data_IF_055625787648
#
_entry.id   IF_055625787648
#
_cell.length_a   1.000
_cell.length_b   1.000
_cell.length_c   1.000
_cell.angle_alpha   90.00
_cell.angle_beta   90.00
_cell.angle_gamma   90.00
#
_symmetry.space_group_name_H-M   'P 1'
#
loop_
_entity.id
_entity.type
_entity.pdbx_description
1 polymer ?
#
# COMPACT_ATOMS: atom_id res chain seq x y z
N UNK A 1 18.42 -3.94 -11.00
CA UNK A 1 19.22 -5.08 -11.89
C UNK A 1 18.91 -6.36 -11.67
N UNK A 2 18.97 -6.87 -12.45
CA UNK A 2 18.76 -8.89 -12.93
C UNK A 2 19.98 -9.34 -13.14
N UNK A 3 20.01 -10.29 -12.23
CA UNK A 3 21.25 -11.23 -12.20
C UNK A 3 20.85 -12.91 -12.49
N UNK A 4 21.25 -13.33 -13.54
CA UNK A 4 20.58 -14.88 -14.01
C UNK A 4 21.96 -15.67 -14.12
N UNK A 5 21.56 -16.72 -13.60
CA UNK A 5 22.53 -18.25 -14.12
C UNK A 5 21.10 -19.01 -14.35
N UNK A 6 21.51 -20.49 -15.18
CA UNK A 6 20.58 -21.52 -15.36
C UNK A 6 20.01 -21.50 -14.24
N UNK A 7 20.46 -21.52 -12.86
CA UNK A 7 19.79 -22.35 -11.37
C UNK A 7 19.48 -21.69 -10.76
N UNK A 8 19.73 -20.08 -11.06
CA UNK A 8 19.44 -19.02 -10.08
C UNK A 8 19.26 -17.78 -10.51
N UNK A 9 18.44 -17.10 -10.41
CA UNK A 9 17.95 -15.55 -11.03
C UNK A 9 17.50 -14.59 -9.58
N UNK A 10 18.43 -13.43 -9.44
CA UNK A 10 18.24 -12.76 -8.57
C UNK A 10 17.71 -11.46 -8.92
N UNK A 11 17.10 -10.56 -7.99
CA UNK A 11 16.95 -9.07 -8.21
C UNK A 11 17.41 -8.25 -7.34
N UNK A 12 17.70 -7.41 -7.40
CA UNK A 12 18.16 -6.19 -7.01
C UNK A 12 18.48 -4.36 -6.96
N UNK A 13 18.33 -3.80 -6.04
CA UNK A 13 18.74 -2.24 -6.54
C UNK A 13 19.73 -2.14 -7.33
N UNK A 14 19.93 -1.00 -8.68
CA UNK A 14 21.02 -0.42 -8.84
C UNK A 14 21.63 0.37 -7.47
N UNK A 15 22.73 -0.69 -7.95
CA UNK A 15 23.80 0.17 -6.44
C UNK A 15 24.15 1.74 -6.84
N UNK A 16 24.24 1.78 -8.19
CA UNK A 16 25.29 2.68 -8.51
C UNK A 16 26.95 2.44 -8.91
N UNK A 17 26.85 2.48 -7.83
CA UNK A 17 28.95 2.25 -7.18
C UNK A 17 28.94 0.68 -7.04
N UNK A 18 30.51 0.22 -7.10
CA UNK A 18 30.93 -1.15 -6.42
C UNK A 18 30.72 -1.35 -4.51
N UNK A 19 30.77 -0.32 -4.50
CA UNK A 19 31.34 -0.32 -2.96
C UNK A 19 29.85 -0.30 -2.39
N UNK A 20 28.73 -0.30 -3.18
CA UNK A 20 27.16 -0.48 -2.35
C UNK A 20 26.88 -1.88 -3.15
N UNK A 21 27.36 -2.78 -2.98
CA UNK A 21 26.89 -4.10 -3.83
C UNK A 21 27.18 -4.73 -2.44
N UNK A 22 25.35 -4.88 -1.83
CA UNK A 22 24.98 -6.22 -0.61
C UNK A 22 24.63 -7.28 -0.54
N UNK A 23 25.07 -8.56 -0.35
CA UNK A 23 23.80 -9.44 -0.69
C UNK A 23 23.02 -9.50 0.11
N UNK A 24 22.84 -9.31 1.20
CA UNK A 24 21.76 -9.04 1.62
C UNK A 24 20.55 -8.20 0.78
N UNK A 25 20.90 -7.83 -0.01
CA UNK A 25 20.03 -7.01 -0.91
C UNK A 25 19.19 -7.64 -2.27
N UNK A 26 20.18 -8.99 -2.23
CA UNK A 26 19.16 -9.79 -3.07
C UNK A 26 18.04 -10.43 -3.17
N UNK A 27 17.19 -10.22 -3.80
CA UNK A 27 16.27 -11.02 -3.79
C UNK A 27 15.68 -12.05 -4.54
N UNK A 28 14.93 -12.78 -4.14
CA UNK A 28 14.90 -13.81 -5.39
C UNK A 28 13.23 -13.43 -5.06
N UNK A 29 12.49 -13.56 -6.51
CA UNK A 29 11.01 -14.01 -7.01
C UNK A 29 10.74 -15.03 -6.62
N UNK A 30 9.26 -14.97 -6.00
CA UNK A 30 8.83 -16.03 -4.97
C UNK A 30 7.47 -15.66 -5.97
N UNK A 31 6.33 -16.75 -5.81
CA UNK A 31 5.16 -17.23 -6.44
C UNK A 31 3.95 -16.78 -5.10
N UNK A 32 2.65 -16.60 -5.50
CA UNK A 32 1.80 -16.24 -4.42
C UNK A 32 2.09 -17.17 -3.13
N UNK A 33 2.79 -18.57 -3.28
CA UNK A 33 2.83 -18.94 -2.21
C UNK A 33 4.24 -19.08 -1.41
N UNK A 34 4.72 -17.90 -1.49
CA UNK A 34 5.98 -17.53 -0.96
C UNK A 34 7.24 -18.62 -1.38
N UNK A 35 7.02 -19.29 -2.86
CA UNK A 35 7.67 -20.49 -2.81
C UNK A 35 8.88 -19.52 -3.99
N UNK A 36 10.18 -19.66 -3.69
CA UNK A 36 11.56 -19.07 -4.44
C UNK A 36 11.25 -19.70 -5.67
N UNK A 37 11.03 -18.38 -7.06
CA UNK A 37 11.09 -19.56 -8.64
C UNK A 37 12.44 -19.41 -9.24
N UNK A 38 13.30 -20.38 -9.34
CA UNK A 38 14.72 -20.61 -9.63
C UNK A 38 14.91 -20.82 -10.94
N UNK A 39 13.76 -21.46 -11.45
CA UNK A 39 13.81 -21.49 -12.92
C UNK A 39 13.93 -20.39 -13.65
N UNK A 40 14.53 -19.89 -14.64
CA UNK A 40 14.96 -18.73 -15.52
C UNK A 40 13.77 -18.33 -16.66
N UNK A 41 13.09 -19.67 -16.92
CA UNK A 41 11.95 -19.76 -17.97
C UNK A 41 10.53 -19.10 -17.20
N UNK A 42 10.25 -19.83 -16.13
CA UNK A 42 9.41 -18.98 -15.13
C UNK A 42 9.45 -17.84 -14.90
N UNK A 43 10.77 -17.09 -14.59
CA UNK A 43 11.08 -16.13 -14.24
C UNK A 43 10.88 -14.87 -15.42
N UNK A 44 10.99 -15.59 -16.58
CA UNK A 44 10.90 -14.33 -17.70
C UNK A 44 9.27 -14.72 -18.17
N UNK A 45 8.64 -15.67 -17.68
CA UNK A 45 7.22 -15.61 -17.75
C UNK A 45 6.40 -15.08 -16.75
N UNK A 46 6.89 -15.10 -15.33
CA UNK A 46 6.31 -14.58 -14.51
C UNK A 46 6.52 -13.15 -13.84
N UNK A 47 7.68 -12.65 -13.85
CA UNK A 47 8.25 -11.53 -13.57
C UNK A 47 8.94 -10.74 -15.05
N UNK A 48 9.55 -10.96 -16.08
CA UNK A 48 9.63 -10.46 -17.16
C UNK A 48 8.66 -10.32 -17.98
N UNK A 49 7.47 -10.87 -18.36
CA UNK A 49 6.76 -11.10 -19.30
C UNK A 49 6.11 -9.32 -19.35
N UNK A 50 6.16 -8.77 -20.54
CA UNK A 50 5.46 -7.31 -20.77
C UNK A 50 4.59 -6.90 -20.35
N UNK A 51 3.44 -8.31 -19.99
CA UNK A 51 2.13 -7.74 -18.73
C UNK A 51 2.60 -7.31 -17.16
N UNK A 52 3.25 -8.02 -16.77
CA UNK A 52 3.67 -8.04 -15.38
C UNK A 52 4.90 -6.96 -15.46
N UNK A 53 5.82 -7.01 -16.10
CA UNK A 53 6.57 -5.77 -16.08
C UNK A 53 6.23 -4.19 -15.87
N UNK A 54 5.39 -4.57 -16.85
CA UNK A 54 4.78 -3.11 -17.31
C UNK A 54 3.46 -3.27 -16.04
N UNK A 55 3.27 -4.04 -15.09
CA UNK A 55 2.29 -3.15 -14.25
C UNK A 55 3.17 -3.42 -13.10
N UNK A 56 4.33 -4.06 -12.74
CA UNK A 56 5.66 -3.82 -11.26
C UNK A 56 6.20 -2.19 -11.91
N UNK A 57 6.12 -1.54 -12.68
CA UNK A 57 6.81 -0.38 -13.23
C UNK A 57 5.75 0.32 -12.78
N UNK A 58 4.74 0.49 -13.51
CA UNK A 58 3.77 1.50 -13.29
C UNK A 58 2.95 1.70 -12.41
N UNK A 59 2.08 0.29 -11.65
CA UNK A 59 1.25 0.78 -10.97
C UNK A 59 1.95 -0.09 -9.72
N UNK A 60 3.16 -1.24 -9.54
CA UNK A 60 3.29 -1.14 -8.03
C UNK A 60 5.09 -1.19 -7.85
N UNK A 61 5.06 0.17 -8.81
CA UNK A 61 6.44 1.26 -8.14
C UNK A 61 6.27 2.48 -7.21
N UNK A 62 6.84 2.98 -6.34
CA UNK A 62 6.56 3.85 -5.46
C UNK A 62 7.45 4.64 -5.64
N UNK A 63 7.47 6.00 -6.18
CA UNK A 63 8.52 6.71 -5.45
C UNK A 63 8.54 7.34 -4.11
N UNK A 64 9.02 7.24 -3.45
CA UNK A 64 9.61 8.09 -2.37
C UNK A 64 10.08 9.48 -2.28
N UNK A 65 9.89 10.29 -2.00
CA UNK A 65 10.63 11.57 -2.31
C UNK A 65 11.35 11.98 -0.77
N UNK A 66 11.12 11.22 0.31
CA UNK A 66 11.94 11.20 1.60
C UNK A 66 14.12 10.47 0.77
N UNK A 67 13.41 9.70 0.71
CA UNK A 67 14.71 9.09 -0.20
C UNK A 67 15.63 8.94 -1.17
N UNK A 68 14.57 10.23 -2.35
CA UNK A 68 14.81 10.21 -3.30
C UNK A 68 14.78 9.02 -4.37
N UNK A 69 13.99 7.89 -4.14
CA UNK A 69 14.56 6.72 -4.62
C UNK A 69 13.11 5.91 -5.36
N UNK A 70 13.15 5.13 -6.32
CA UNK A 70 12.27 4.29 -6.57
C UNK A 70 12.25 2.81 -5.97
N UNK A 71 10.98 2.77 -4.84
CA UNK A 71 11.13 1.32 -4.76
C UNK A 71 9.76 0.57 -5.29
N UNK A 72 10.61 -0.70 -6.03
CA UNK A 72 9.47 -1.79 -6.41
C UNK A 72 9.21 -2.41 -5.41
N UNK A 73 7.85 -2.54 -5.43
CA UNK A 73 7.24 -3.91 -4.41
C UNK A 73 8.30 -5.20 -4.50
N UNK A 74 8.56 -6.05 -3.03
CA UNK A 74 8.72 -7.42 -3.69
C UNK A 74 7.56 -8.18 -3.96
N UNK A 75 8.14 -9.94 -3.96
CA UNK A 75 7.00 -10.30 -4.67
C UNK A 75 6.02 -10.73 -3.69
N UNK A 76 6.04 -11.22 -2.54
CA UNK A 76 4.97 -10.94 -1.62
C UNK A 76 4.14 -9.90 -1.09
N UNK A 77 4.70 -8.06 -1.53
CA UNK A 77 4.00 -7.45 -1.75
C UNK A 77 3.30 -6.84 -2.54
N UNK A 78 3.59 -7.50 -3.39
CA UNK A 78 3.02 -7.39 -5.05
C UNK A 78 1.65 -8.43 -4.91
N UNK A 79 1.95 -9.25 -4.63
CA UNK A 79 0.55 -10.40 -4.37
C UNK A 79 -0.41 -9.91 -3.43
N UNK A 80 0.52 -9.10 -2.21
CA UNK A 80 -0.51 -8.87 -1.27
C UNK A 80 -1.58 -7.17 -1.62
N UNK A 81 -1.05 -6.64 -2.17
CA UNK A 81 -1.44 -5.62 -2.50
C UNK A 81 -2.46 -5.80 -3.81
N UNK A 82 -2.05 -6.49 -4.95
CA UNK A 82 -2.96 -7.39 -5.89
C UNK A 82 -4.07 -7.90 -5.75
N UNK A 83 -3.79 -8.57 -4.53
CA UNK A 83 -5.28 -9.60 -4.04
C UNK A 83 -6.20 -8.63 -3.09
N UNK A 84 -5.53 -7.76 -2.88
CA UNK A 84 -6.71 -6.23 -1.77
C UNK A 84 -7.43 -5.65 -2.82
N UNK A 85 -6.59 -5.07 -4.08
CA UNK A 85 -7.25 -4.41 -4.85
C UNK A 85 -7.94 -5.11 -5.06
N UNK A 86 -7.29 -6.60 -5.69
CA UNK A 86 -8.84 -7.60 -6.40
C UNK A 86 -9.91 -7.80 -5.67
N UNK A 87 -9.90 -7.88 -4.55
CA UNK A 87 -10.73 -8.05 -3.70
C UNK A 87 -12.11 -7.25 -3.91
N UNK A 88 -11.25 -5.81 -3.08
CA UNK A 88 -12.23 -4.79 -3.54
C UNK A 88 -12.87 -4.76 -4.75
N UNK A 89 -11.72 -4.57 -6.04
CA UNK A 89 -13.06 -4.65 -7.15
C UNK A 89 -13.57 -5.64 -7.49
N UNK A 90 -13.69 -6.62 -7.14
CA UNK A 90 -15.22 -8.23 -7.27
C UNK A 90 -15.36 -7.86 -6.36
N UNK A 91 -15.76 -7.58 -5.26
CA UNK A 91 -16.76 -7.31 -3.88
C UNK A 91 -18.12 -6.77 -4.36
N UNK A 92 -19.31 -7.13 -4.45
CA UNK A 92 -20.34 -7.29 -4.19
C UNK A 92 -20.74 -5.76 -3.32
N UNK A 93 -20.61 -4.79 -3.43
CA UNK A 93 -20.79 -3.77 -2.21
C UNK A 93 -22.46 -3.23 -1.66
N UNK A 94 -23.18 -3.71 -2.80
CA UNK A 94 -24.65 -4.02 -2.39
C UNK A 94 -25.35 -4.34 -1.37
N UNK A 95 -24.39 -5.99 -1.14
CA UNK A 95 -24.87 -6.94 -0.66
C UNK A 95 -24.08 -7.13 0.94
N UNK A 96 -24.73 -7.07 1.73
CA UNK A 96 -24.34 -7.30 3.36
C UNK A 96 -23.51 -8.33 3.95
N UNK A 97 -22.89 -9.20 3.42
CA UNK A 97 -22.14 -10.11 3.13
C UNK A 97 -20.94 -10.03 2.96
N UNK A 98 -20.26 -8.77 3.11
CA UNK A 98 -18.76 -8.49 3.01
C UNK A 98 -17.85 -9.00 3.96
N UNK A 99 -16.74 -9.86 3.27
CA UNK A 99 -16.07 -10.10 4.79
C UNK A 99 -14.63 -9.40 4.32
N UNK A 100 -13.93 -8.73 5.50
CA UNK A 100 -13.06 -8.69 4.86
C UNK A 100 -11.85 -9.44 4.91
N UNK A 101 -10.35 -8.89 4.58
CA UNK A 101 -9.57 -10.16 5.28
C UNK A 101 -7.81 -9.95 5.87
N UNK A 102 -7.30 -10.53 5.65
CA UNK A 102 -5.75 -10.09 7.04
C UNK A 102 -4.88 -10.60 5.83
N UNK A 103 -3.37 -9.76 6.10
CA UNK A 103 -2.53 -10.31 6.09
C UNK A 103 -1.18 -10.30 6.45
N UNK A 104 -0.33 -11.45 6.36
CA UNK A 104 0.42 -11.50 7.90
C UNK A 104 1.42 -11.41 7.22
N UNK A 105 2.28 -10.46 8.23
CA UNK A 105 3.56 -9.57 7.95
C UNK A 105 4.18 -9.71 8.90
N UNK A 106 5.56 -9.99 8.35
CA UNK A 106 6.44 -9.90 9.87
C UNK A 106 7.02 -8.40 10.07
N UNK A 107 7.70 -8.71 11.32
CA UNK A 107 8.05 -7.07 11.55
C UNK A 107 9.55 -6.53 10.70
N UNK A 108 9.35 -5.55 9.84
CA UNK A 108 10.45 -5.14 9.32
C UNK A 108 9.99 -5.55 7.83
N UNK A 109 9.19 -5.94 7.24
CA UNK A 109 8.97 -7.16 5.71
C UNK A 109 8.44 -5.74 4.87
N UNK A 110 8.10 -4.46 5.24
CA UNK A 110 7.89 -3.34 5.11
C UNK A 110 6.27 -3.20 4.95
N UNK A 111 5.40 -3.45 6.14
CA UNK A 111 4.13 -3.41 6.08
C UNK A 111 3.53 -1.73 5.48
N UNK A 112 3.91 -1.14 6.10
CA UNK A 112 3.79 0.42 5.58
C UNK A 112 3.49 0.34 4.23
N UNK A 113 4.91 0.21 3.35
CA UNK A 113 4.53 0.28 2.11
C UNK A 113 3.27 -0.30 1.28
N UNK A 114 3.43 -1.50 1.82
CA UNK A 114 2.06 -2.69 1.19
C UNK A 114 0.94 -2.02 1.35
N UNK A 115 1.00 -1.60 2.59
CA UNK A 115 -0.48 -0.73 2.90
C UNK A 115 -1.25 0.26 2.45
N UNK A 116 0.33 1.53 1.83
CA UNK A 116 -0.08 2.12 1.24
C UNK A 116 -0.26 2.41 -0.09
N UNK A 117 0.39 1.38 -0.97
CA UNK A 117 0.56 1.01 -2.17
C UNK A 117 -0.93 0.45 -2.45
N UNK A 118 -1.67 -0.39 -1.29
CA UNK A 118 -2.81 -1.11 -1.90
C UNK A 118 -4.25 0.19 -1.22
N UNK A 119 -3.53 1.18 -0.68
CA UNK A 119 -5.06 1.92 -0.03
C UNK A 119 -4.77 2.80 -1.68
N UNK A 120 -3.69 3.75 -2.38
CA UNK A 120 -3.20 4.14 -3.66
C UNK A 120 -4.13 3.93 -4.67
N UNK A 121 -3.73 2.40 -4.82
CA UNK A 121 -4.48 1.63 -6.31
C UNK A 121 -6.23 1.59 -6.14
N UNK A 122 -6.34 1.01 -4.79
CA UNK A 122 -8.20 1.17 -4.36
C UNK A 122 -8.38 2.65 -4.68
N UNK A 123 -7.82 3.86 -4.14
CA UNK A 123 -8.12 5.03 -4.31
C UNK A 123 -8.34 5.75 -6.06
N UNK A 124 -7.42 5.03 -6.67
CA UNK A 124 -7.10 5.57 -7.93
C UNK A 124 -7.88 4.60 -9.19
N UNK A 125 -8.34 3.54 -8.81
CA UNK A 125 -9.03 2.38 -9.43
C UNK A 125 -10.95 3.03 -9.20
N UNK A 126 -11.38 4.04 -8.28
CA UNK A 126 -12.38 4.60 -8.47
C UNK A 126 -13.16 3.26 -8.09
N UNK A 127 -12.85 2.07 -7.06
CA UNK A 127 -13.67 0.70 -6.67
C UNK A 127 -14.17 1.55 -5.24
N UNK A 128 -13.54 2.73 -4.53
CA UNK A 128 -14.14 3.09 -3.05
C UNK A 128 -13.75 4.69 -3.17
N UNK A 129 -15.14 5.73 -2.55
CA UNK A 129 -15.03 6.98 -2.66
C UNK A 129 -13.79 7.55 -1.39
N UNK A 130 -13.84 6.32 -0.70
CA UNK A 130 -12.76 6.77 0.54
C UNK A 130 -12.24 5.38 0.87
N UNK A 131 -10.71 5.54 0.89
CA UNK A 131 -9.69 5.31 1.68
C UNK A 131 -8.96 5.28 3.17
N UNK A 132 -9.61 4.85 4.24
CA UNK A 132 -9.10 5.19 5.47
C UNK A 132 -7.94 4.09 6.03
N UNK A 133 -7.31 4.50 6.08
CA UNK A 133 -6.14 3.88 6.78
C UNK A 133 -5.66 3.98 8.09
N UNK A 134 -6.47 2.76 9.08
CA UNK A 134 -6.37 3.48 10.48
C UNK A 134 -5.20 2.32 11.06
N UNK A 135 -4.80 3.74 12.05
CA UNK A 135 -3.73 3.00 13.23
C UNK A 135 -3.84 2.74 14.27
N UNK A 136 -3.48 1.59 15.04
CA UNK A 136 -3.79 1.68 16.41
C UNK A 136 -2.93 2.58 17.48
N UNK A 137 -1.71 2.79 17.69
CA UNK A 137 -1.14 3.81 18.34
C UNK A 137 -0.82 5.28 17.49
N UNK A 138 -0.43 6.37 18.44
CA UNK A 138 -0.52 7.78 18.04
C UNK A 138 0.67 7.60 17.93
N UNK A 139 1.81 7.15 18.47
CA UNK A 139 3.42 7.30 18.25
C UNK A 139 3.38 6.26 16.83
N UNK A 140 2.99 5.18 16.55
CA UNK A 140 3.51 4.13 15.36
C UNK A 140 2.25 5.31 14.04
N UNK A 141 1.35 6.19 14.48
CA UNK A 141 0.81 6.68 13.56
C UNK A 141 1.72 8.31 12.63
N UNK A 142 2.26 8.98 14.02
CA UNK A 142 3.31 9.97 13.15
C UNK A 142 4.23 9.22 12.21
N UNK A 143 4.93 8.10 12.90
CA UNK A 143 6.25 7.74 12.16
C UNK A 143 5.10 6.81 10.80
N UNK A 144 4.17 6.45 10.31
CA UNK A 144 3.69 6.14 9.32
C UNK A 144 3.08 7.04 8.44
N UNK A 145 2.58 7.87 9.26
CA UNK A 145 2.42 9.23 8.35
C UNK A 145 3.26 9.56 7.48
N UNK A 146 4.46 9.99 8.35
CA UNK A 146 5.37 10.45 7.63
C UNK A 146 6.06 9.73 6.73
N UNK A 147 6.07 8.21 6.65
CA UNK A 147 6.55 7.67 5.40
C UNK A 147 5.45 7.43 4.47
N UNK A 148 3.99 7.26 4.61
CA UNK A 148 3.07 7.48 4.10
C UNK A 148 3.39 8.87 2.66
N UNK A 149 3.43 9.97 3.58
CA UNK A 149 3.99 11.11 3.16
C UNK A 149 4.94 10.92 1.85
N UNK A 150 6.01 10.18 2.40
CA UNK A 150 7.19 10.43 1.78
C UNK A 150 7.25 9.67 0.15
N UNK A 151 5.51 8.35 0.54
CA UNK A 151 5.62 7.78 -0.90
C UNK A 151 4.42 8.78 -1.32
N UNK A 152 3.64 9.29 -1.09
CA UNK A 152 2.66 9.72 -1.56
C UNK A 152 3.03 11.03 -2.92
N UNK A 153 3.90 11.62 -2.55
CA UNK A 153 4.86 12.72 -3.17
C UNK A 153 3.92 13.87 -3.14
N UNK A 154 4.06 14.97 -4.54
CA UNK A 154 3.22 16.00 -3.89
C UNK A 154 1.68 16.15 -4.80
N UNK A 155 1.53 14.81 -5.52
CA UNK A 155 0.71 14.93 -6.30
C UNK A 155 -0.16 13.91 -5.80
N UNK A 156 -0.28 13.81 -4.61
CA UNK A 156 -1.41 13.15 -3.60
C UNK A 156 -1.29 13.42 -2.03
N UNK A 157 -2.26 14.34 -1.84
CA UNK A 157 -2.99 14.80 -0.18
C UNK A 157 -3.46 13.72 0.56
N UNK A 158 -1.98 12.87 1.04
CA UNK A 158 -2.23 12.37 2.20
C UNK A 158 -2.65 13.30 3.36
N UNK A 159 -3.90 12.86 4.10
CA UNK A 159 -4.64 14.06 5.05
C UNK A 159 -4.58 13.36 6.60
N UNK A 160 -3.63 14.28 7.05
CA UNK A 160 -3.40 13.96 8.39
C UNK A 160 -4.81 14.32 9.40
N UNK A 161 -5.45 13.79 10.29
CA UNK A 161 -6.16 14.33 10.81
C UNK A 161 -6.34 14.54 12.52
N UNK A 162 -5.83 16.02 12.40
CA UNK A 162 -5.19 16.16 14.08
C UNK A 162 -6.37 16.01 15.24
N UNK A 163 -7.34 16.72 14.51
CA UNK A 163 -8.82 16.32 15.88
C UNK A 163 -10.22 15.57 15.18
N UNK A 164 -11.13 14.94 15.30
CA UNK A 164 -12.11 14.30 15.25
C UNK A 164 -13.13 15.16 14.17
N UNK A 165 -13.29 16.52 14.57
CA UNK A 165 -13.84 17.11 13.78
C UNK A 165 -13.14 17.63 12.18
N UNK A 166 -12.05 17.37 11.77
CA UNK A 166 -10.92 17.62 10.99
C UNK A 166 -11.33 16.38 10.01
N UNK A 167 -11.46 15.31 10.96
CA UNK A 167 -11.95 13.86 10.38
C UNK A 167 -13.10 13.30 9.95
N UNK A 168 -14.21 14.15 10.89
CA UNK A 168 -15.57 14.06 10.00
C UNK A 168 -15.53 15.02 8.71
N UNK A 169 -15.36 16.31 8.60
CA UNK A 169 -15.22 17.42 7.29
C UNK A 169 -14.60 16.00 6.35
N UNK A 170 -13.43 15.82 6.50
CA UNK A 170 -12.79 14.87 5.31
C UNK A 170 -13.75 13.42 4.89
N UNK A 171 -14.10 12.96 5.64
CA UNK A 171 -15.12 11.82 5.82
C UNK A 171 -16.42 12.31 4.83
N UNK A 172 -16.33 13.46 5.06
CA UNK A 172 -17.49 14.07 3.86
C UNK A 172 -17.51 14.88 2.99
N UNK A 173 -16.16 15.02 2.27
CA UNK A 173 -15.75 16.12 1.57
C UNK A 173 -16.17 15.45 0.08
N UNK A 174 -16.18 15.90 -0.96
CA UNK A 174 -16.33 15.21 -2.28
C UNK A 174 -14.87 15.80 -3.03
N UNK A 175 -13.92 15.97 -2.26
CA UNK A 175 -12.90 16.60 -2.94
C UNK A 175 -12.43 14.73 -2.92
N UNK A 176 -11.20 15.64 -4.04
CA UNK A 176 -10.35 14.18 -4.46
C UNK A 176 -9.07 13.66 -3.90
N UNK A 177 -9.24 15.23 -3.12
CA UNK A 177 -7.44 15.38 -2.70
C UNK A 177 -7.62 14.42 -0.58
N UNK A 178 -9.24 14.53 -0.62
CA UNK A 178 -9.96 14.02 0.62
C UNK A 178 -9.72 12.85 0.26
N UNK A 179 -9.37 11.48 -1.26
CA UNK A 179 -9.71 10.27 -1.25
C UNK A 179 -8.75 9.26 0.20
N UNK A 180 -7.61 9.36 0.40
CA UNK A 180 -6.55 8.57 1.26
C UNK A 180 -6.36 9.61 2.77
N UNK A 181 -7.05 8.76 3.79
CA UNK A 181 -7.44 9.63 4.98
C UNK A 181 -6.70 8.12 6.16
N UNK A 182 -5.32 8.96 6.30
CA UNK A 182 -4.97 8.54 8.34
C UNK A 182 -5.39 9.18 8.72
N UNK A 183 -5.87 7.72 9.90
CA UNK A 183 -6.65 8.20 11.15
C UNK A 183 -6.25 7.52 12.31
N UNK A 184 -6.43 7.56 13.62
CA UNK A 184 -6.25 6.52 14.77
C UNK A 184 -7.39 5.94 14.90
N UNK A 185 -6.86 4.62 15.75
CA UNK A 185 -8.62 4.09 16.14
C UNK A 185 -9.55 5.35 16.96
N UNK A 186 -8.79 5.47 18.12
CA UNK A 186 -9.21 6.70 19.11
C UNK A 186 -10.16 7.23 18.59
N UNK A 187 -9.44 8.31 17.36
CA UNK A 187 -10.05 9.56 16.75
C UNK A 187 -11.61 8.86 15.78
N UNK A 188 -11.58 7.65 15.00
CA UNK A 188 -12.55 6.42 14.62
C UNK A 188 -13.72 6.87 15.10
N UNK A 189 -13.32 5.77 16.85
CA UNK A 189 -13.96 5.84 17.79
C UNK A 189 -15.29 6.81 19.03
N UNK A 190 -14.20 7.81 18.78
CA UNK A 190 -15.23 8.76 19.26
C UNK A 190 -15.61 9.75 18.12
N UNK A 191 -15.85 9.54 16.46
CA UNK A 191 -16.43 9.82 16.14
C UNK A 191 -18.10 8.70 16.40
N UNK A 192 -17.74 7.70 16.14
CA UNK A 192 -18.70 6.97 16.33
C UNK A 192 -19.49 6.76 18.26
N UNK A 193 -18.42 7.32 18.76
CA UNK A 193 -19.48 7.77 20.04
C UNK A 193 -20.45 9.36 20.29
N UNK A 194 -20.22 10.00 19.25
CA UNK A 194 -21.08 11.11 18.80
C UNK A 194 -20.03 12.01 20.13
N UNK A 195 -19.01 11.74 20.85
CA UNK A 195 -18.10 12.91 21.89
C UNK A 195 -18.28 14.59 21.34
N UNK A 196 -18.10 14.33 19.80
CA UNK A 196 -17.98 15.90 18.93
C UNK A 196 -18.86 15.85 18.29
N UNK A 197 -19.74 15.43 17.86
CA UNK A 197 -20.95 15.30 16.38
C UNK A 197 -21.84 14.78 17.09
N UNK A 198 -23.13 15.86 16.03
CA UNK A 198 -24.39 15.83 16.48
C UNK A 198 -24.92 14.56 15.68
N UNK A 199 -26.07 13.84 16.03
CA UNK A 199 -26.71 13.21 15.34
C UNK A 199 -27.01 13.12 13.92
N UNK A 200 -27.02 13.81 13.63
CA UNK A 200 -27.31 14.72 12.45
C UNK A 200 -26.29 14.44 11.09
N UNK A 201 -25.44 14.77 11.57
CA UNK A 201 -23.95 14.23 10.95
C UNK A 201 -23.34 12.93 11.06
N UNK A 202 -23.62 12.30 11.65
CA UNK A 202 -23.33 10.42 12.01
C UNK A 202 -24.63 9.86 11.15
N UNK A 203 -25.12 10.42 10.67
CA UNK A 203 -26.72 9.38 9.67
C UNK A 203 -26.82 10.23 8.33
N UNK A 204 -25.54 11.18 8.10
CA UNK A 204 -25.24 11.58 6.46
C UNK A 204 -23.56 11.28 6.21
N UNK A 205 -23.21 9.86 6.72
CA UNK A 205 -21.41 9.71 6.83
C UNK A 205 -21.92 7.88 6.20
#
# INVERSE_FOLDING_TARGET
VLFRSPEETLYFANPGKEENFKPEFYFHWEDFNNTVIRDWRRIVSDLLSIPMAHQLIGYYTIADDKDKTLKVLRSYQYFAASKISDITHKTNWDTHQHRGGYVWHTTGSGKTMTSFKSAQLIANSGDADKVVFLLDRIELSVQSLDEYRGFAGEDEAIQDTQNTAILLSKLKSTDNDDRLIVTSIQKMSNIKAGKDISQDDIDRS
#
